data_IF_223846607080
#
_entry.id   IF_223846607080
#
_cell.length_a   1.000
_cell.length_b   1.000
_cell.length_c   1.000
_cell.angle_alpha   90.00
_cell.angle_beta   90.00
_cell.angle_gamma   90.00
#
_symmetry.space_group_name_H-M   'P 1'
#
loop_
_entity.id
_entity.type
_entity.pdbx_description
1 polymer ?
#
# COMPACT_ATOMS: atom_id res chain seq x y z
N UNK A 1 0.16 -7.49 5.48
CA UNK A 1 -0.15 -6.40 4.52
C UNK A 1 -0.01 -7.32 3.33
N UNK A 2 -0.81 -7.15 2.27
CA UNK A 2 -0.54 -7.75 0.88
C UNK A 2 0.15 -6.78 -0.06
N UNK A 3 1.27 -7.09 -0.78
CA UNK A 3 2.33 -7.16 -1.33
C UNK A 3 2.19 -7.43 -2.89
N UNK A 4 1.94 -6.41 -3.97
CA UNK A 4 1.59 -7.06 -5.39
C UNK A 4 3.07 -6.04 -5.74
N UNK A 5 4.05 -7.04 -6.17
CA UNK A 5 5.42 -6.24 -6.84
C UNK A 5 4.96 -6.57 -8.80
N UNK A 6 5.87 -5.56 -8.55
CA UNK A 6 6.14 -5.31 -10.18
C UNK A 6 6.00 -6.67 -11.38
N UNK A 7 4.68 -6.59 -11.87
CA UNK A 7 4.50 -7.64 -12.67
C UNK A 7 5.53 -8.16 -13.79
N UNK A 8 6.74 -7.36 -14.06
CA UNK A 8 7.52 -6.85 -15.03
C UNK A 8 8.56 -7.78 -14.29
N UNK A 9 9.08 -7.49 -13.33
CA UNK A 9 10.12 -7.74 -12.56
C UNK A 9 10.12 -7.89 -11.21
N UNK A 10 9.40 -9.08 -10.77
CA UNK A 10 8.90 -9.92 -9.37
C UNK A 10 10.01 -10.11 -8.59
N UNK A 11 11.04 -10.70 -9.19
CA UNK A 11 12.20 -11.32 -8.56
C UNK A 11 12.69 -10.56 -7.35
N UNK A 12 12.98 -9.26 -7.36
CA UNK A 12 13.17 -8.77 -6.14
C UNK A 12 12.50 -8.51 -5.36
N UNK A 13 11.38 -8.60 -4.96
CA UNK A 13 10.09 -8.73 -4.35
C UNK A 13 10.37 -10.49 -3.76
N UNK A 14 11.05 -11.48 -4.82
CA UNK A 14 10.78 -12.83 -4.12
C UNK A 14 12.37 -13.09 -3.41
N UNK A 15 13.34 -12.09 -3.22
CA UNK A 15 14.64 -12.19 -2.51
C UNK A 15 14.21 -11.51 -1.15
N UNK A 16 13.46 -10.44 -1.37
CA UNK A 16 12.63 -9.61 0.08
C UNK A 16 11.68 -11.15 0.99
N UNK A 17 11.54 -11.85 0.09
CA UNK A 17 10.42 -13.09 1.55
C UNK A 17 11.76 -13.69 1.90
N UNK A 18 12.77 -14.25 1.31
CA UNK A 18 14.55 -14.30 2.77
C UNK A 18 14.11 -13.57 3.39
N UNK A 19 14.54 -12.20 3.89
CA UNK A 19 14.54 -11.13 4.95
C UNK A 19 13.53 -11.51 5.95
N UNK A 20 12.06 -11.83 4.86
CA UNK A 20 11.13 -11.58 6.04
C UNK A 20 10.92 -12.97 7.08
N UNK A 21 11.43 -14.12 6.27
CA UNK A 21 11.44 -15.59 7.00
C UNK A 21 12.41 -15.86 7.90
N UNK A 22 13.50 -14.84 8.03
CA UNK A 22 14.71 -14.75 8.55
C UNK A 22 14.51 -13.72 9.68
N UNK A 23 13.65 -13.24 9.65
CA UNK A 23 13.63 -11.68 10.51
C UNK A 23 12.50 -12.12 11.74
N UNK A 24 12.09 -11.15 12.72
CA UNK A 24 11.30 -11.51 13.57
C UNK A 24 9.45 -10.79 13.40
N UNK A 25 9.75 -10.77 12.21
CA UNK A 25 8.44 -10.55 11.26
C UNK A 25 7.55 -11.94 11.31
N UNK A 26 5.98 -12.32 12.26
CA UNK A 26 5.66 -13.51 11.99
C UNK A 26 4.97 -13.56 11.01
N UNK A 27 4.87 -15.29 11.13
CA UNK A 27 4.12 -15.74 9.60
C UNK A 27 2.88 -15.26 8.86
N UNK A 28 2.98 -14.85 8.16
CA UNK A 28 1.56 -13.91 7.44
C UNK A 28 0.60 -12.45 7.19
N UNK A 29 1.67 -12.13 7.78
CA UNK A 29 2.07 -10.79 8.17
C UNK A 29 1.91 -9.57 6.95
N UNK A 30 2.90 -10.48 6.15
CA UNK A 30 3.63 -9.91 4.88
C UNK A 30 3.31 -11.01 3.86
N UNK A 31 2.42 -10.67 2.82
CA UNK A 31 1.93 -11.54 1.66
C UNK A 31 2.38 -11.14 0.60
N UNK A 32 3.12 -11.96 -0.27
CA UNK A 32 3.52 -11.11 -1.58
C UNK A 32 2.96 -12.21 -2.67
N UNK A 33 2.09 -11.29 -3.49
CA UNK A 33 1.22 -12.24 -4.05
C UNK A 33 1.58 -11.60 -6.07
N UNK A 34 2.31 -12.72 -6.65
CA UNK A 34 2.71 -12.32 -8.18
C UNK A 34 1.39 -12.24 -9.07
N UNK A 35 1.54 -11.69 -10.04
CA UNK A 35 0.53 -11.73 -10.98
C UNK A 35 -0.03 -10.60 -11.80
N UNK A 36 -0.81 -10.26 -12.68
CA UNK A 36 -1.39 -9.08 -13.23
C UNK A 36 -1.79 -8.17 -11.91
N UNK A 37 -0.78 -6.59 -11.64
CA UNK A 37 -1.47 -5.69 -10.83
C UNK A 37 -2.56 -5.28 -10.62
N UNK A 38 -3.62 -5.19 -12.13
CA UNK A 38 -4.56 -4.19 -12.22
C UNK A 38 -5.75 -5.07 -12.11
N UNK A 39 -5.22 -6.31 -12.24
CA UNK A 39 -6.39 -7.79 -11.70
C UNK A 39 -6.34 -7.98 -10.61
N UNK A 40 -5.10 -8.08 -9.90
CA UNK A 40 -5.12 -8.05 -8.42
C UNK A 40 -5.74 -6.65 -7.50
N UNK A 41 -5.41 -5.56 -7.64
CA UNK A 41 -5.57 -4.41 -7.25
C UNK A 41 -7.20 -4.35 -6.92
N UNK A 42 -8.08 -4.74 -8.21
CA UNK A 42 -9.32 -4.69 -8.22
C UNK A 42 -10.00 -5.55 -7.02
N UNK A 43 -9.20 -6.61 -7.17
CA UNK A 43 -10.02 -6.94 -5.58
C UNK A 43 -9.80 -6.75 -4.64
N UNK A 44 -8.54 -6.08 -4.48
CA UNK A 44 -8.15 -5.29 -3.30
C UNK A 44 -8.82 -4.26 -2.60
N UNK A 45 -9.05 -3.61 -3.63
CA UNK A 45 -9.66 -2.17 -3.46
C UNK A 45 -11.57 -2.32 -3.27
N UNK A 46 -11.77 -3.15 -3.48
CA UNK A 46 -13.52 -3.35 -3.54
C UNK A 46 -13.52 -4.33 -1.97
N UNK A 47 -12.51 -5.04 -1.16
CA UNK A 47 -12.53 -5.75 -0.45
C UNK A 47 -12.59 -4.62 1.16
N UNK A 48 -13.38 -4.86 2.06
CA UNK A 48 -14.36 -4.06 3.13
C UNK A 48 -13.18 -4.20 4.09
N UNK A 49 -12.25 -5.00 4.68
CA UNK A 49 -11.28 -5.57 5.58
C UNK A 49 -10.16 -4.81 5.33
N UNK A 50 -9.75 -4.10 3.96
CA UNK A 50 -8.84 -3.35 3.56
C UNK A 50 -8.42 -1.94 3.98
N UNK A 51 -8.07 -1.60 4.98
CA UNK A 51 -7.92 0.03 5.20
C UNK A 51 -7.09 0.99 4.80
N UNK A 52 -5.97 0.41 4.28
CA UNK A 52 -5.43 1.42 3.15
C UNK A 52 -4.96 1.14 1.56
N UNK A 53 -4.77 1.71 0.86
CA UNK A 53 -4.15 1.23 -0.59
C UNK A 53 -3.33 2.13 -1.15
N UNK A 54 -1.81 1.75 -1.13
CA UNK A 54 -0.96 2.13 -2.00
C UNK A 54 -0.50 2.15 -3.39
N UNK A 55 -0.72 2.52 -4.18
CA UNK A 55 -0.38 2.28 -6.00
C UNK A 55 -0.10 3.03 -6.83
N UNK A 56 1.52 2.53 -6.76
CA UNK A 56 2.17 3.38 -7.86
C UNK A 56 2.09 2.66 -9.67
N UNK A 57 1.19 3.08 -9.79
CA UNK A 57 0.89 2.76 -11.62
C UNK A 57 0.31 3.76 -12.12
N UNK A 58 0.03 3.50 -13.58
CA UNK A 58 -1.04 4.07 -13.95
C UNK A 58 -1.76 5.21 -13.55
N UNK A 59 -1.85 6.12 -14.10
CA UNK A 59 -2.89 7.85 -13.70
C UNK A 59 -4.38 6.55 -13.90
N UNK A 60 -4.87 5.71 -14.74
CA UNK A 60 -5.84 5.13 -14.99
C UNK A 60 -5.92 4.22 -13.98
N UNK A 61 -4.65 3.32 -13.66
CA UNK A 61 -5.12 2.87 -12.32
C UNK A 61 -5.29 3.00 -10.99
N UNK A 62 -4.91 4.95 -10.95
CA UNK A 62 -4.76 5.38 -9.49
C UNK A 62 -6.40 6.14 -9.83
N UNK A 63 -6.79 6.51 -10.21
CA UNK A 63 -7.96 6.93 -10.64
C UNK A 63 -9.13 5.83 -10.21
N UNK A 64 -9.24 4.47 -10.63
CA UNK A 64 -9.90 3.19 -10.55
C UNK A 64 -9.50 3.13 -9.08
N UNK A 65 -7.99 3.02 -8.54
CA UNK A 65 -8.30 2.68 -7.07
C UNK A 65 -8.98 3.88 -5.68
N UNK A 66 -8.15 5.03 -6.34
CA UNK A 66 -9.36 5.96 -5.71
C UNK A 66 -11.27 6.01 -5.51
N UNK A 67 -11.49 6.12 -6.77
CA UNK A 67 -12.78 5.43 -7.12
C UNK A 67 -13.79 4.19 -6.45
N UNK A 68 -12.90 3.75 -6.23
CA UNK A 68 -13.64 1.98 -5.74
C UNK A 68 -13.08 2.17 -4.17
N UNK A 69 -11.99 2.55 -3.82
CA UNK A 69 -12.12 2.57 -2.22
C UNK A 69 -12.26 3.71 -1.43
N UNK A 70 -13.55 4.40 -2.33
CA UNK A 70 -14.81 5.39 -1.57
C UNK A 70 -15.73 4.72 -1.11
N UNK A 71 -16.00 3.12 -1.33
CA UNK A 71 -17.03 2.45 -0.66
C UNK A 71 -16.54 2.19 1.06
N UNK A 72 -15.98 2.02 1.50
CA UNK A 72 -16.00 1.90 2.49
C UNK A 72 -14.55 2.74 3.50
N UNK A 73 -14.44 4.25 2.28
CA UNK A 73 -13.55 4.95 2.58
C UNK A 73 -12.29 5.24 3.11
N UNK A 74 -11.41 3.54 2.24
CA UNK A 74 -10.06 3.35 2.87
C UNK A 74 -9.04 4.69 2.25
N UNK A 75 -8.17 4.74 2.90
CA UNK A 75 -7.05 5.88 2.34
C UNK A 75 -6.17 5.23 1.30
N UNK A 76 -6.02 6.10 0.46
CA UNK A 76 -5.48 5.66 -0.75
C UNK A 76 -4.12 6.72 -0.90
N UNK A 77 -3.14 6.03 -1.40
CA UNK A 77 -1.79 7.01 -1.67
C UNK A 77 -1.55 6.36 -3.50
N UNK A 78 -1.28 7.27 -4.45
CA UNK A 78 -1.60 7.32 -5.42
C UNK A 78 -0.51 8.14 -6.04
N UNK A 79 -0.02 7.92 -7.38
CA UNK A 79 1.55 7.89 -7.54
C UNK A 79 0.60 8.92 -9.31
N UNK A 80 -0.29 8.56 -9.74
CA UNK A 80 -0.96 8.61 -11.11
C UNK A 80 0.06 8.91 -12.33
N UNK A 81 0.83 7.26 -12.15
CA UNK A 81 1.58 7.42 -13.31
C UNK A 81 3.42 8.13 -13.16
N UNK A 82 3.21 8.97 -12.23
CA UNK A 82 4.39 10.05 -12.02
C UNK A 82 5.97 9.01 -11.77
N UNK A 83 7.06 9.68 -11.75
CA UNK A 83 7.93 8.71 -11.92
C UNK A 83 8.59 9.05 -10.27
N UNK A 84 8.52 8.16 -9.49
CA UNK A 84 9.34 8.52 -8.38
C UNK A 84 10.86 7.28 -8.58
N UNK A 85 11.53 8.19 -7.72
CA UNK A 85 12.98 7.71 -7.45
C UNK A 85 12.53 6.95 -6.25
N UNK A 86 12.89 5.59 -6.58
CA UNK A 86 12.76 4.74 -5.43
C UNK A 86 14.39 4.45 -4.70
N UNK A 87 15.55 4.81 -5.35
CA UNK A 87 17.08 5.26 -4.26
C UNK A 87 17.07 6.00 -3.82
N UNK A 88 16.55 7.19 -3.81
CA UNK A 88 16.51 8.60 -3.48
C UNK A 88 16.22 8.13 -2.04
N UNK A 89 16.38 8.82 -0.83
CA UNK A 89 16.28 8.64 0.25
C UNK A 89 15.17 9.53 0.63
N UNK A 90 15.15 10.67 -0.60
CA UNK A 90 13.68 11.52 -0.16
C UNK A 90 12.54 10.44 -0.94
N UNK A 91 12.42 10.09 -2.00
CA UNK A 91 10.91 9.33 -2.07
C UNK A 91 11.19 7.22 -2.00
N UNK A 92 12.14 7.12 -2.21
CA UNK A 92 11.94 5.44 -1.58
C UNK A 92 11.77 5.39 0.13
N UNK A 93 11.86 6.31 0.80
CA UNK A 93 11.79 5.74 2.15
C UNK A 93 11.55 7.55 3.50
N UNK A 94 11.41 6.99 4.20
CA UNK A 94 11.47 8.52 5.07
C UNK A 94 9.46 8.80 5.80
N UNK A 95 9.46 10.26 5.68
CA UNK A 95 8.48 10.85 6.89
C UNK A 95 6.80 10.58 6.29
N UNK A 96 7.50 10.61 4.53
CA UNK A 96 6.43 10.54 3.86
C UNK A 96 5.25 8.95 4.06
N UNK A 97 6.51 8.02 3.68
CA UNK A 97 5.63 6.60 3.97
C UNK A 97 5.34 6.65 5.81
N UNK A 98 6.12 6.83 6.17
CA UNK A 98 5.35 6.84 8.10
C UNK A 98 4.01 7.51 8.15
N UNK A 99 3.93 8.72 7.25
CA UNK A 99 2.93 9.65 7.41
C UNK A 99 1.59 8.88 6.47
N UNK A 100 1.99 7.79 5.72
CA UNK A 100 0.84 7.20 4.94
C UNK A 100 0.51 5.96 5.24
N UNK A 101 1.60 5.36 6.25
CA UNK A 101 1.26 4.37 7.19
C UNK A 101 0.44 4.65 8.48
N UNK A 102 0.34 5.65 8.59
CA UNK A 102 -0.20 5.57 9.96
C UNK A 102 -1.23 6.58 9.91
N UNK A 103 -2.42 6.22 11.30
CA UNK A 103 -3.66 7.08 10.59
C UNK A 103 -3.60 8.13 12.16
N UNK A 104 -3.53 9.51 12.31
CA UNK A 104 -4.23 10.39 13.05
C UNK A 104 -5.46 9.83 13.74
N UNK A 105 -5.68 9.66 14.68
CA UNK A 105 -7.44 9.73 15.19
C UNK A 105 -7.22 10.76 16.54
N UNK A 106 -7.67 12.27 15.95
CA UNK A 106 -8.43 12.96 16.91
C UNK A 106 -9.32 12.37 18.36
N UNK A 107 -9.29 12.60 19.44
CA UNK A 107 -10.49 11.87 20.85
C UNK A 107 -10.86 12.93 21.41
N UNK A 108 -11.93 13.53 20.76
CA UNK A 108 -12.83 14.41 21.89
C UNK A 108 -13.63 14.23 22.93
N UNK A 109 -13.06 14.62 24.42
CA UNK A 109 -13.34 14.10 25.43
C UNK A 109 -13.99 15.37 26.18
N UNK A 110 -15.55 15.58 26.11
CA UNK A 110 -16.15 16.06 26.83
C UNK A 110 -15.61 16.24 27.85
N UNK A 111 -15.07 17.14 28.39
CA UNK A 111 -15.11 17.64 29.98
C UNK A 111 -16.11 18.54 30.64
N UNK A 112 -16.93 18.11 30.73
CA UNK A 112 -18.72 18.77 31.21
C UNK A 112 -18.05 18.66 33.41
N UNK A 113 -18.40 19.90 33.79
CA UNK A 113 -18.38 20.35 35.02
C UNK A 113 -19.84 19.23 35.55
#
# INVERSE_FOLDING_TARGET
>A
VVMIPSQKYPLSAMDFYQVLDTSDVPGGVVNIVTGDRDHLVKTLVQHEDVDSVWYFGSAEGSYHVENESAANMKRTWTGYGLPRDWTSREQGEGHEFLHEATQVKNIWVPTGE
#
